data_IF_939447386245
#
_entry.id   IF_939447386245
#
_cell.length_a   1.000
_cell.length_b   1.000
_cell.length_c   1.000
_cell.angle_alpha   90.00
_cell.angle_beta   90.00
_cell.angle_gamma   90.00
#
_symmetry.space_group_name_H-M   'P 1'
#
loop_
_entity.id
_entity.type
_entity.pdbx_description
1 polymer ?
#
# COMPACT_ATOMS: atom_id res chain seq x y z
N UNK A 1 -42.60 6.14 -8.51
CA UNK A 1 -41.12 6.73 -9.29
C UNK A 1 -40.45 5.94 -8.65
N UNK A 2 -39.25 5.07 -8.90
CA UNK A 2 -38.56 4.13 -7.80
C UNK A 2 -37.10 5.03 -7.53
N UNK A 3 -36.66 5.58 -6.06
CA UNK A 3 -35.74 5.92 -5.78
C UNK A 3 -34.74 5.46 -6.10
N UNK A 4 -33.42 5.79 -6.76
CA UNK A 4 -32.14 4.72 -7.33
C UNK A 4 -31.62 4.61 -5.31
N UNK A 5 -31.47 3.06 -5.33
CA UNK A 5 -31.60 2.46 -4.33
C UNK A 5 -29.77 3.14 -3.88
N UNK A 6 -30.03 3.93 -2.49
CA UNK A 6 -28.84 4.64 -1.91
C UNK A 6 -27.68 3.25 -1.64
N UNK A 7 -27.06 2.61 -1.67
CA UNK A 7 -25.96 1.98 -0.97
C UNK A 7 -25.36 2.31 -0.11
N UNK A 8 -26.17 2.18 1.16
CA UNK A 8 -25.61 2.57 2.37
C UNK A 8 -24.28 1.89 2.24
N UNK A 9 -22.81 2.65 2.50
CA UNK A 9 -21.55 2.59 1.94
C UNK A 9 -21.06 1.70 3.64
N UNK A 10 -20.06 0.78 3.18
CA UNK A 10 -19.87 0.35 4.55
C UNK A 10 -19.06 1.47 5.59
N UNK A 11 -18.88 2.44 5.27
CA UNK A 11 -18.51 3.41 6.27
C UNK A 11 -19.24 4.15 7.09
N UNK A 12 -20.55 3.75 7.02
CA UNK A 12 -21.52 4.16 8.01
C UNK A 12 -21.53 4.23 9.44
N UNK A 13 -20.52 3.08 9.76
CA UNK A 13 -20.33 3.13 11.28
C UNK A 13 -19.77 4.43 12.27
N UNK A 14 -20.77 4.93 13.07
CA UNK A 14 -20.37 5.87 14.11
C UNK A 14 -19.13 5.83 13.91
N UNK A 15 -18.02 7.23 13.58
CA UNK A 15 -16.87 7.73 13.90
C UNK A 15 -16.03 6.92 15.40
N UNK A 16 -16.78 6.25 16.35
CA UNK A 16 -15.71 5.64 17.22
C UNK A 16 -15.74 3.84 17.51
N UNK A 17 -16.70 3.23 16.53
CA UNK A 17 -16.47 2.20 16.85
C UNK A 17 -15.23 1.15 15.79
N UNK A 18 -14.56 0.46 16.58
CA UNK A 18 -13.64 -0.18 16.04
C UNK A 18 -13.75 -0.95 15.13
N UNK A 19 -13.69 -1.03 13.70
CA UNK A 19 -13.85 -1.72 12.45
C UNK A 19 -12.81 -2.75 12.87
N UNK A 20 -13.34 -4.36 13.29
CA UNK A 20 -12.16 -5.62 12.78
C UNK A 20 -11.19 -5.33 11.80
N UNK A 21 -9.75 -5.67 12.06
CA UNK A 21 -8.95 -5.92 11.49
C UNK A 21 -8.68 -4.74 10.44
N UNK A 22 -8.56 -3.12 10.80
CA UNK A 22 -8.74 -1.79 10.44
C UNK A 22 -8.38 -1.20 11.47
N UNK A 23 -7.70 -0.45 10.84
CA UNK A 23 -6.37 0.55 11.86
C UNK A 23 -7.29 1.99 11.76
N UNK A 24 -7.88 2.58 10.71
CA UNK A 24 -8.65 3.23 10.92
C UNK A 24 -9.93 3.11 11.44
N UNK A 25 -10.59 4.11 12.41
CA UNK A 25 -11.61 3.69 12.78
C UNK A 25 -13.09 4.73 12.15
N UNK A 26 -12.83 5.01 10.50
CA UNK A 26 -13.68 5.35 9.88
C UNK A 26 -13.00 6.30 8.62
N UNK A 27 -13.79 6.68 7.88
CA UNK A 27 -13.76 7.75 6.62
C UNK A 27 -12.97 9.08 6.80
N UNK A 28 -12.33 9.05 6.36
CA UNK A 28 -11.44 10.36 6.38
C UNK A 28 -11.91 11.52 4.94
N UNK A 29 -12.36 12.66 4.61
CA UNK A 29 -12.65 12.62 3.06
C UNK A 29 -11.39 13.04 2.49
N UNK A 30 -11.26 12.67 1.32
CA UNK A 30 -10.42 12.95 -0.15
C UNK A 30 -10.23 14.22 0.04
N UNK A 31 -8.84 14.70 -0.56
CA UNK A 31 -8.26 16.01 -0.76
C UNK A 31 -9.14 17.12 -1.29
N UNK A 32 -9.70 16.63 -2.74
CA UNK A 32 -10.41 16.81 -3.35
C UNK A 32 -11.61 17.23 -3.65
N UNK A 33 -12.37 16.59 -2.31
CA UNK A 33 -13.66 15.58 -2.47
C UNK A 33 -15.05 17.49 -1.61
N UNK A 34 -15.65 17.68 -2.75
CA UNK A 34 -16.48 18.89 -2.46
C UNK A 34 -17.66 18.46 -1.26
N UNK A 35 -17.91 17.30 -1.22
CA UNK A 35 -19.21 16.66 -1.08
C UNK A 35 -18.90 16.05 0.14
N UNK A 36 -19.65 16.21 1.32
CA UNK A 36 -19.40 14.78 2.38
C UNK A 36 -21.04 14.60 2.58
N UNK A 37 -20.47 13.22 2.56
CA UNK A 37 -21.66 12.70 3.40
C UNK A 37 -21.58 12.28 4.72
N UNK A 38 -23.03 11.82 5.21
CA UNK A 38 -23.15 11.95 6.66
C UNK A 38 -24.12 10.43 7.09
N UNK A 39 -23.88 9.30 7.96
CA UNK A 39 -24.68 8.45 7.81
C UNK A 39 -26.01 9.23 9.00
N UNK A 40 -27.46 9.00 8.39
CA UNK A 40 -28.43 9.48 8.96
C UNK A 40 -29.89 8.04 9.30
N UNK A 41 -29.57 7.89 10.81
CA UNK A 41 -30.97 7.09 11.06
C UNK A 41 -32.00 7.84 10.62
N UNK A 42 -32.78 6.45 9.05
CA UNK A 42 -33.76 6.79 8.76
C UNK A 42 -34.87 6.40 9.22
N UNK A 43 -34.52 5.99 10.41
CA UNK A 43 -35.59 5.18 11.38
C UNK A 43 -36.61 3.88 10.43
N UNK A 44 -35.27 3.03 9.37
CA UNK A 44 -35.87 1.64 8.60
C UNK A 44 -34.59 0.98 9.42
N UNK A 45 -34.97 0.05 10.50
CA UNK A 45 -33.88 -1.50 11.02
C UNK A 45 -33.36 -1.95 10.15
N UNK A 46 -32.51 -2.18 9.60
CA UNK A 46 -31.78 -3.47 9.14
C UNK A 46 -31.80 -4.68 10.20
N UNK A 47 -32.52 -5.52 9.54
CA UNK A 47 -32.84 -6.61 9.95
C UNK A 47 -30.92 -6.93 10.33
N UNK A 48 -31.03 -7.61 11.60
CA UNK A 48 -29.45 -7.92 12.02
C UNK A 48 -29.00 -9.59 11.76
N UNK A 49 -30.30 -10.20 11.03
CA UNK A 49 -30.13 -11.37 10.10
C UNK A 49 -27.82 -11.33 9.98
N UNK A 50 -27.55 -12.14 9.88
CA UNK A 50 -26.35 -12.46 9.54
C UNK A 50 -26.23 -12.37 7.94
N UNK A 51 -27.46 -12.10 6.85
CA UNK A 51 -27.42 -11.81 5.77
C UNK A 51 -27.52 -10.17 5.31
N UNK A 52 -27.85 -9.97 6.15
CA UNK A 52 -27.46 -8.06 6.22
C UNK A 52 -26.35 -7.78 7.34
N UNK A 53 -26.00 -8.53 8.02
CA UNK A 53 -24.95 -7.72 9.03
C UNK A 53 -24.04 -7.13 8.12
N UNK A 54 -23.93 -6.11 8.19
CA UNK A 54 -23.08 -4.81 7.21
C UNK A 54 -21.31 -5.57 7.04
N UNK A 55 -21.30 -5.75 5.33
CA UNK A 55 -20.79 -6.62 4.76
C UNK A 55 -19.26 -6.33 5.56
N UNK A 56 -18.55 -7.50 5.67
CA UNK A 56 -17.04 -7.56 6.04
C UNK A 56 -16.14 -6.45 4.66
N UNK A 57 -15.80 -5.21 5.07
CA UNK A 57 -14.96 -4.54 4.07
C UNK A 57 -13.89 -5.28 3.85
N UNK A 58 -14.16 -5.54 3.05
CA UNK A 58 -12.96 -6.37 1.61
C UNK A 58 -12.14 -5.51 1.41
N UNK A 59 -10.76 -6.03 1.52
CA UNK A 59 -9.52 -5.20 0.64
C UNK A 59 -9.96 -5.51 -1.12
N UNK A 60 -10.11 -4.29 -1.97
CA UNK A 60 -9.71 -4.53 -3.24
C UNK A 60 -8.36 -3.92 -3.63
N UNK A 61 -7.94 -4.63 -4.97
CA UNK A 61 -6.55 -4.54 -5.33
C UNK A 61 -6.79 -3.83 -6.61
N UNK A 62 -6.64 -2.35 -7.06
CA UNK A 62 -6.61 -2.43 -8.50
C UNK A 62 -5.36 -2.41 -8.93
N UNK A 63 -4.87 -3.15 -10.56
CA UNK A 63 -3.71 -3.04 -11.53
C UNK A 63 -3.29 -1.73 -11.89
N UNK A 64 -2.14 -1.08 -11.77
CA UNK A 64 -1.66 0.17 -11.62
C UNK A 64 -0.89 0.12 -12.65
N UNK A 65 -0.88 0.85 -13.62
CA UNK A 65 0.69 0.83 -14.77
C UNK A 65 1.30 2.11 -14.18
N UNK A 66 2.60 1.76 -14.04
CA UNK A 66 2.90 3.04 -13.72
C UNK A 66 3.69 3.70 -14.55
N UNK A 67 4.19 4.64 -14.64
CA UNK A 67 5.21 6.00 -15.26
C UNK A 67 6.68 5.43 -15.40
N UNK A 68 6.61 5.49 -13.72
CA UNK A 68 8.07 5.31 -13.13
C UNK A 68 8.08 4.81 -11.68
N UNK A 69 9.24 4.09 -11.09
CA UNK A 69 9.24 3.19 -10.24
C UNK A 69 10.27 3.60 -8.97
N UNK A 70 11.29 4.04 -9.53
CA UNK A 70 12.02 5.30 -8.24
C UNK A 70 11.44 6.47 -8.18
N UNK A 71 11.07 6.64 -6.75
CA UNK A 71 10.76 7.70 -6.45
C UNK A 71 12.24 8.44 -5.96
N UNK A 72 12.68 9.68 -6.20
CA UNK A 72 13.45 10.65 -5.60
C UNK A 72 13.39 11.62 -4.39
N UNK A 73 14.64 11.95 -3.80
CA UNK A 73 13.79 12.83 -2.40
C UNK A 73 15.28 13.47 -2.43
N UNK A 74 15.24 14.65 -2.11
CA UNK A 74 17.07 15.85 -1.93
C UNK A 74 16.57 15.84 -0.33
N UNK A 75 15.94 15.47 1.02
CA UNK A 75 15.49 16.25 1.76
C UNK A 75 17.17 15.87 3.04
N UNK A 76 17.64 16.66 3.24
CA UNK A 76 18.97 16.39 4.26
C UNK A 76 18.23 15.76 5.50
N UNK A 77 17.53 15.62 5.77
CA UNK A 77 16.51 14.51 7.20
C UNK A 77 16.13 13.13 6.65
N UNK A 78 16.40 13.13 5.67
CA UNK A 78 16.07 11.20 4.99
C UNK A 78 16.87 10.56 4.59
N UNK A 79 17.95 9.83 5.66
CA UNK A 79 18.93 9.05 5.22
C UNK A 79 18.76 8.10 3.98
N UNK A 80 18.05 8.17 2.57
CA UNK A 80 18.12 7.49 1.32
C UNK A 80 17.64 9.08 0.70
N UNK A 81 18.05 8.68 -0.68
CA UNK A 81 17.78 9.86 -1.76
C UNK A 81 16.63 8.72 -2.73
N UNK A 82 16.55 7.47 -2.49
CA UNK A 82 15.96 6.48 -3.49
C UNK A 82 14.98 5.70 -3.13
N UNK A 83 13.46 5.59 -3.06
CA UNK A 83 13.05 4.79 -3.01
C UNK A 83 12.04 4.42 -4.06
N UNK A 84 11.74 2.81 -3.44
CA UNK A 84 10.78 1.80 -4.43
C UNK A 84 9.75 1.65 -3.63
N UNK A 85 8.19 1.61 -4.42
CA UNK A 85 7.05 1.35 -3.91
C UNK A 85 6.21 -0.02 -4.55
N UNK A 86 6.19 -1.34 -4.19
CA UNK A 86 5.29 -1.73 -5.64
C UNK A 86 3.65 -1.64 -5.16
N UNK A 87 3.58 -0.96 -4.07
CA UNK A 87 2.00 -1.20 -3.68
C UNK A 87 1.77 0.70 -3.79
N UNK A 88 0.40 1.33 -3.57
CA UNK A 88 -0.27 2.43 -3.10
C UNK A 88 -1.14 1.66 -1.90
N UNK A 89 -0.94 2.51 -0.79
CA UNK A 89 -2.18 1.91 0.24
C UNK A 89 -1.56 0.42 1.10
N UNK A 90 -2.01 0.15 1.97
CA UNK A 90 -1.26 -1.01 2.94
C UNK A 90 -2.19 -1.88 3.67
N UNK A 91 -2.62 -3.25 3.46
CA UNK A 91 -3.09 -3.84 4.09
C UNK A 91 -3.36 -4.07 5.60
N UNK A 92 -1.74 -3.69 6.20
CA UNK A 92 -1.23 -3.68 7.08
C UNK A 92 -1.97 -2.45 8.41
N UNK A 93 -2.53 -1.23 7.57
CA UNK A 93 -3.60 -0.22 7.92
C UNK A 93 -3.32 0.51 9.32
N UNK A 94 -1.72 0.45 9.92
CA UNK A 94 -1.01 1.24 10.80
C UNK A 94 -1.57 2.66 10.77
N UNK A 95 -2.70 3.01 12.21
CA UNK A 95 -3.33 4.10 12.32
C UNK A 95 -2.22 5.37 12.32
N UNK A 96 -0.91 5.30 12.53
CA UNK A 96 0.17 5.95 12.64
C UNK A 96 0.60 6.10 11.18
N UNK A 97 0.82 5.42 9.96
CA UNK A 97 1.30 5.60 8.87
C UNK A 97 1.11 6.57 8.08
N UNK A 98 2.36 7.00 7.79
CA UNK A 98 2.91 8.58 7.27
C UNK A 98 2.20 8.57 5.94
N UNK A 99 2.44 7.66 5.15
CA UNK A 99 1.88 7.45 3.88
C UNK A 99 0.66 7.61 3.66
N UNK A 100 -0.46 7.40 4.64
CA UNK A 100 -2.01 7.30 4.93
C UNK A 100 -2.59 8.94 3.66
N UNK A 101 -1.73 9.92 4.10
CA UNK A 101 -2.52 11.42 3.37
C UNK A 101 -2.06 10.62 1.88
N UNK A 102 -1.26 10.05 1.34
CA UNK A 102 -1.10 10.22 0.34
C UNK A 102 -2.38 9.88 -0.60
N UNK A 103 -3.18 8.90 -0.22
CA UNK A 103 -4.53 8.33 -0.98
C UNK A 103 -5.24 9.51 -0.83
N UNK A 104 -5.69 10.24 0.02
CA UNK A 104 -6.15 11.58 -0.29
C UNK A 104 -6.31 12.64 -1.70
N UNK A 105 -4.43 12.75 -2.47
CA UNK A 105 -4.47 12.93 -3.64
C UNK A 105 -5.10 11.99 -4.56
N UNK A 106 -5.56 10.71 -4.31
CA UNK A 106 -6.11 9.87 -5.20
C UNK A 106 -7.84 10.17 -5.19
N UNK A 107 -8.03 11.08 -4.14
CA UNK A 107 -9.88 11.68 -3.95
C UNK A 107 -10.18 10.32 -3.12
N UNK A 108 -9.18 9.71 -2.81
CA UNK A 108 -9.59 8.30 -1.80
C UNK A 108 -9.45 8.91 -0.08
N UNK A 109 -9.90 7.96 0.73
CA UNK A 109 -10.29 8.28 1.95
C UNK A 109 -8.43 8.19 2.36
N UNK A 110 -7.99 8.93 3.34
CA UNK A 110 -6.63 8.78 3.60
C UNK A 110 -6.87 7.68 4.59
N UNK A 111 -8.59 7.58 5.42
CA UNK A 111 -8.59 6.86 6.59
C UNK A 111 -9.13 5.47 5.81
N UNK A 112 -10.23 4.95 5.81
CA UNK A 112 -10.08 3.46 5.34
C UNK A 112 -9.67 3.62 4.12
N UNK A 113 -9.84 4.03 2.98
CA UNK A 113 -9.36 3.31 1.72
C UNK A 113 -8.01 3.26 1.43
N UNK A 114 -7.54 3.87 2.37
CA UNK A 114 -5.98 3.77 2.45
C UNK A 114 -5.70 1.83 2.60
N UNK A 115 -6.07 1.63 3.43
CA UNK A 115 -5.82 0.20 3.96
C UNK A 115 -7.05 -1.35 2.93
N UNK A 116 -7.80 -0.48 2.58
CA UNK A 116 -9.17 -0.99 1.73
C UNK A 116 -9.01 -0.95 0.14
N UNK A 117 -8.33 0.17 -0.49
CA UNK A 117 -8.57 0.37 -1.53
C UNK A 117 -7.08 0.44 -2.08
N UNK A 118 -6.56 -0.78 -2.40
CA UNK A 118 -4.67 -0.49 -3.05
C UNK A 118 -4.65 -0.58 -4.30
N UNK A 119 -3.27 0.02 -4.75
CA UNK A 119 -2.82 -0.05 -6.24
C UNK A 119 -1.33 -0.73 -5.94
N UNK A 120 -1.45 -2.26 -7.23
CA UNK A 120 -0.34 -2.88 -7.70
C UNK A 120 0.24 -2.74 -8.92
N UNK A 121 1.67 -2.02 -8.50
CA UNK A 121 1.93 -1.44 -9.68
C UNK A 121 2.87 -2.82 -10.67
N UNK A 122 2.01 -3.40 -11.65
CA UNK A 122 1.89 -4.75 -12.32
C UNK A 122 3.59 -4.47 -13.20
N UNK A 123 4.04 -3.12 -13.75
CA UNK A 123 5.14 -3.42 -14.08
C UNK A 123 6.26 -2.62 -13.60
N UNK A 124 6.29 -2.59 -12.61
CA UNK A 124 7.27 -2.25 -11.58
C UNK A 124 8.82 -2.89 -11.73
N UNK A 125 8.83 -4.38 -11.98
CA UNK A 125 10.44 -4.83 -12.50
C UNK A 125 10.65 -4.46 -13.57
N UNK A 126 9.94 -4.25 -14.31
CA UNK A 126 10.29 -3.92 -16.31
C UNK A 126 10.74 -2.29 -16.05
N UNK A 127 10.06 -1.43 -15.17
CA UNK A 127 10.69 -0.38 -14.96
C UNK A 127 11.31 -0.53 -14.27
N UNK A 128 12.04 -0.82 -13.35
CA UNK A 128 13.13 -0.86 -12.97
C UNK A 128 14.02 -1.85 -13.48
N UNK A 129 14.31 -2.38 -13.95
CA UNK A 129 15.01 -2.85 -15.09
C UNK A 129 15.36 -1.58 -16.03
N UNK A 130 14.61 -1.30 -16.40
CA UNK A 130 14.55 -0.23 -17.58
C UNK A 130 15.56 1.02 -17.54
N UNK A 131 15.27 1.53 -16.30
CA UNK A 131 15.83 2.73 -15.34
C UNK A 131 17.06 2.23 -14.85
N UNK A 132 18.08 1.31 -14.14
CA UNK A 132 18.83 0.76 -13.89
C UNK A 132 19.50 0.59 -15.28
N UNK A 133 19.38 0.37 -15.79
CA UNK A 133 20.03 -0.04 -17.61
C UNK A 133 20.19 1.11 -18.43
N UNK A 134 19.83 2.38 -18.00
CA UNK A 134 20.14 3.80 -18.30
C UNK A 134 21.40 3.95 -18.32
N UNK A 135 22.46 4.57 -19.51
CA UNK A 135 24.02 5.13 -19.24
C UNK A 135 24.15 5.81 -18.55
N UNK A 136 22.94 7.23 -18.28
CA UNK A 136 22.80 7.99 -16.91
C UNK A 136 22.48 7.81 -15.96
N UNK A 137 22.33 6.25 -15.34
CA UNK A 137 21.68 5.86 -14.11
C UNK A 137 23.24 6.16 -13.36
N UNK A 138 22.77 6.64 -11.98
CA UNK A 138 24.10 6.55 -10.86
C UNK A 138 23.64 5.59 -9.64
N UNK A 139 24.04 4.72 -9.32
CA UNK A 139 23.98 3.65 -8.68
C UNK A 139 23.95 4.11 -7.11
N UNK A 140 22.71 3.97 -6.49
CA UNK A 140 22.60 4.96 -5.34
C UNK A 140 21.41 3.75 -4.00
N UNK A 141 21.89 3.07 -2.89
CA UNK A 141 21.11 2.45 -2.52
C UNK A 141 19.32 3.05 -2.40
N UNK A 142 19.04 1.84 -2.77
CA UNK A 142 17.39 2.01 -2.67
C UNK A 142 16.31 1.59 -1.65
N UNK A 143 15.40 2.06 -1.30
CA UNK A 143 14.66 2.14 -0.09
C UNK A 143 13.46 1.46 -0.56
N UNK A 144 13.50 -0.07 -0.31
CA UNK A 144 12.43 -0.92 -1.06
C UNK A 144 11.35 -0.84 0.50
N UNK A 145 9.97 -0.35 0.07
CA UNK A 145 8.62 -0.57 0.98
C UNK A 145 8.54 0.47 2.25
N UNK A 146 8.91 1.55 1.77
CA UNK A 146 8.69 2.99 2.83
C UNK A 146 7.78 3.33 3.23
N UNK A 147 6.90 3.79 1.94
CA UNK A 147 5.42 4.25 1.92
C UNK A 147 4.35 3.18 2.21
N UNK A 148 4.52 1.64 1.58
CA UNK A 148 3.52 0.77 1.95
C UNK A 148 4.52 -0.38 1.88
N UNK A 149 4.44 -1.20 2.85
CA UNK A 149 5.10 -2.57 3.47
C UNK A 149 5.09 -3.55 2.25
N UNK A 150 6.44 -3.46 2.01
CA UNK A 150 6.95 -4.77 0.54
C UNK A 150 6.36 -5.72 0.67
N UNK A 151 5.89 -6.83 1.90
CA UNK A 151 5.63 -7.81 2.32
C UNK A 151 4.12 -7.66 2.82
N UNK A 152 3.42 -6.88 2.51
CA UNK A 152 2.12 -6.44 2.94
C UNK A 152 1.07 -8.37 2.00
N UNK A 153 -0.07 -8.34 3.46
CA UNK A 153 -0.67 -9.77 2.71
C UNK A 153 -0.97 -10.28 1.26
N UNK A 154 -1.40 -8.94 -0.22
CA UNK A 154 -1.78 -9.54 -0.91
C UNK A 154 -0.15 -9.69 -1.66
N UNK A 155 0.78 -9.43 -1.33
CA UNK A 155 2.07 -9.50 -1.93
C UNK A 155 2.24 -11.24 -1.80
N UNK A 156 2.03 -12.21 -0.92
CA UNK A 156 1.53 -13.88 -0.95
C UNK A 156 0.77 -14.20 -2.23
N UNK A 157 0.28 -13.51 -2.82
CA UNK A 157 0.06 -14.14 -4.83
C UNK A 157 0.09 -12.89 -5.73
N UNK A 158 0.99 -12.06 -5.22
CA UNK A 158 1.12 -10.57 -6.43
C UNK A 158 2.94 -11.22 -6.61
N UNK A 159 3.69 -11.12 -6.24
CA UNK A 159 4.89 -11.79 -5.72
C UNK A 159 6.12 -10.27 -6.65
N UNK A 160 5.01 -9.27 -6.62
CA UNK A 160 6.19 -8.10 -7.03
C UNK A 160 6.89 -7.58 -6.41
N UNK A 161 7.14 -7.75 -4.90
CA UNK A 161 8.24 -7.73 -4.34
C UNK A 161 9.54 -8.78 -4.53
N UNK A 162 9.20 -9.76 -4.78
CA UNK A 162 9.64 -11.12 -5.43
C UNK A 162 10.44 -10.50 -6.21
N UNK A 163 9.88 -10.34 -7.73
CA UNK A 163 10.21 -9.39 -9.59
C UNK A 163 11.09 -8.19 -8.86
N UNK A 164 11.08 -7.77 -8.13
CA UNK A 164 11.74 -6.34 -8.09
C UNK A 164 12.65 -6.86 -6.65
N UNK A 165 13.00 -7.60 -5.92
CA UNK A 165 14.08 -8.13 -5.53
C UNK A 165 14.88 -9.20 -6.81
N UNK A 166 14.63 -9.90 -7.32
CA UNK A 166 14.93 -10.57 -8.51
C UNK A 166 16.18 -9.66 -9.67
N UNK A 167 15.58 -8.17 -10.02
CA UNK A 167 15.74 -7.17 -10.78
C UNK A 167 17.04 -7.20 -9.98
N UNK A 168 16.74 -6.77 -8.87
CA UNK A 168 18.27 -6.08 -7.86
C UNK A 168 19.32 -7.07 -7.49
N UNK A 169 19.04 -8.13 -7.61
CA UNK A 169 20.04 -9.32 -7.71
C UNK A 169 20.76 -9.45 -8.51
N UNK A 170 19.81 -9.63 -9.38
CA UNK A 170 20.70 -9.56 -10.97
C UNK A 170 21.66 -8.45 -11.50
N UNK A 171 21.26 -7.20 -10.85
CA UNK A 171 21.79 -6.07 -11.53
C UNK A 171 23.49 -5.91 -9.86
N UNK A 172 23.50 -6.47 -8.90
CA UNK A 172 23.68 -6.10 -7.41
C UNK A 172 23.81 -4.94 -7.27
N UNK A 173 22.27 -4.30 -7.16
CA UNK A 173 22.16 -3.29 -6.82
C UNK A 173 22.03 -3.39 -5.23
N UNK A 174 22.53 -2.48 -4.76
CA UNK A 174 22.42 -2.57 -3.25
C UNK A 174 21.02 -1.78 -2.92
N UNK A 175 20.36 -2.31 -1.98
CA UNK A 175 19.08 -1.86 -0.96
C UNK A 175 18.73 -2.39 0.49
N UNK A 176 17.61 -1.32 1.27
CA UNK A 176 17.38 -1.89 2.02
C UNK A 176 15.95 -2.28 1.75
N UNK A 177 15.43 -3.45 3.08
CA UNK A 177 14.23 -3.19 3.03
C UNK A 177 13.69 -3.23 4.37
N UNK A 178 11.86 -2.72 4.64
CA UNK A 178 11.35 -2.68 5.32
C UNK A 178 10.38 -3.10 5.77
N UNK A 179 10.16 -3.99 6.38
CA UNK A 179 8.28 -4.60 6.55
C UNK A 179 8.48 -5.01 8.00
N UNK A 180 6.86 -5.50 8.15
CA UNK A 180 6.11 -5.96 9.15
C UNK A 180 6.07 -7.81 8.92
N UNK A 181 5.81 -8.04 8.12
CA UNK A 181 5.30 -9.15 7.77
C UNK A 181 6.79 -10.31 7.28
N UNK A 182 6.29 -11.43 8.60
CA UNK A 182 7.33 -12.52 7.92
C UNK A 182 7.33 -13.29 7.08
N UNK A 183 6.49 -12.81 6.34
CA UNK A 183 6.52 -13.29 4.47
C UNK A 183 7.55 -13.00 3.62
N UNK A 184 8.55 -12.24 4.37
CA UNK A 184 9.95 -11.94 3.79
C UNK A 184 10.68 -12.90 3.81
N UNK A 185 10.42 -14.14 4.68
CA UNK A 185 11.23 -15.58 4.69
C UNK A 185 10.79 -16.18 3.53
N UNK A 186 9.79 -16.21 2.31
CA UNK A 186 9.70 -16.63 1.60
C UNK A 186 11.39 -16.24 0.46
N UNK A 187 11.50 -14.86 0.62
CA UNK A 187 12.45 -14.66 -0.45
C UNK A 187 13.90 -14.70 0.03
N UNK A 188 13.98 -15.58 1.07
CA UNK A 188 15.70 -15.85 1.86
C UNK A 188 16.29 -16.21 0.72
N UNK A 189 16.17 -17.19 -0.45
CA UNK A 189 17.19 -17.25 -1.22
C UNK A 189 17.56 -16.37 -2.20
N UNK A 190 16.85 -15.50 -2.34
CA UNK A 190 17.32 -14.01 -3.10
C UNK A 190 17.85 -13.17 -1.77
N UNK A 191 17.44 -13.07 -1.02
CA UNK A 191 17.99 -12.55 0.10
C UNK A 191 19.30 -12.46 0.84
N UNK A 192 19.39 -14.11 1.42
CA UNK A 192 20.45 -14.42 1.90
C UNK A 192 21.87 -14.49 1.28
N UNK A 193 22.04 -14.81 0.00
CA UNK A 193 23.16 -14.34 -1.15
C UNK A 193 23.53 -12.77 -1.26
N UNK A 194 22.58 -12.00 -1.49
CA UNK A 194 22.76 -10.73 -0.92
C UNK A 194 23.43 -9.85 0.23
N UNK A 195 23.37 -10.45 1.11
CA UNK A 195 23.28 -10.11 2.70
C UNK A 195 24.65 -10.68 3.15
N UNK A 196 25.04 -11.82 2.06
CA UNK A 196 26.78 -12.25 2.18
C UNK A 196 27.72 -11.19 1.66
N UNK A 197 26.58 -10.45 0.49
CA UNK A 197 27.38 -9.36 0.01
C UNK A 197 27.26 -7.89 0.05
N UNK A 198 27.17 -7.90 1.18
CA UNK A 198 26.41 -6.23 2.21
C UNK A 198 25.99 -5.41 1.38
N UNK A 199 24.84 -6.35 -0.10
CA UNK A 199 23.83 -5.25 -0.51
C UNK A 199 22.84 -5.34 -0.13
N UNK A 200 22.26 -6.10 0.96
CA UNK A 200 20.63 -5.76 1.29
C UNK A 200 20.86 -5.54 3.34
N UNK A 201 20.03 -4.63 3.65
CA UNK A 201 19.63 -5.05 4.96
C UNK A 201 18.60 -5.01 5.39
N UNK A 202 17.67 -5.77 6.01
CA UNK A 202 16.11 -5.83 5.93
C UNK A 202 15.77 -5.57 7.57
N UNK A 203 14.93 -4.67 7.66
CA UNK A 203 14.33 -3.68 8.54
C UNK A 203 12.98 -3.79 9.37
N UNK A 204 12.79 -4.49 10.71
CA UNK A 204 11.58 -4.98 11.17
C UNK A 204 10.97 -4.06 12.01
N UNK A 205 9.61 -3.70 11.60
CA UNK A 205 8.75 -2.23 12.07
C UNK A 205 7.57 -2.96 12.78
#
# INVERSE_FOLDING_TARGET
MVAPYETCRPYDAPMASAIKGRGATGYLPGRFEVTTEHAVDDGWYADDSEEFAAGVLRTQVTEETARTIISRNQSPDIGFSQSVNPYRGCEHGCSYCFARPSHAYLNLSPGLDFETKLFAKTNAPQLLRHELARPSYVPSPIALGINTDAYQPIERKRALTRQLIEVLWETRHPFTLITKNALVTRDLDLLAPLARENLVNVHFR
#
